data_IF_886384802737
#
_entry.id   IF_886384802737
#
_cell.length_a   1.000
_cell.length_b   1.000
_cell.length_c   1.000
_cell.angle_alpha   90.00
_cell.angle_beta   90.00
_cell.angle_gamma   90.00
#
_symmetry.space_group_name_H-M   'P 1'
#
loop_
_entity.id
_entity.type
_entity.pdbx_description
1 polymer ?
#
# COMPACT_ATOMS: atom_id res chain seq x y z
N UNK A 1 -16.45 3.20 -8.41
CA UNK A 1 -15.40 2.89 -8.39
C UNK A 1 -15.44 2.63 -10.16
N UNK A 2 -14.60 2.96 -10.87
CA UNK A 2 -14.45 2.93 -12.09
C UNK A 2 -13.78 1.10 -12.63
N UNK A 3 -14.44 0.75 -13.39
CA UNK A 3 -13.79 -0.39 -13.99
C UNK A 3 -13.27 -0.72 -15.62
N UNK A 4 -12.33 -0.84 -15.96
CA UNK A 4 -11.80 -1.03 -17.36
C UNK A 4 -11.04 -2.76 -17.34
N UNK A 5 -12.05 -3.41 -18.45
CA UNK A 5 -11.40 -4.43 -19.05
C UNK A 5 -12.07 -5.39 -20.02
N UNK A 6 -11.64 -6.32 -20.71
CA UNK A 6 -12.25 -6.85 -22.13
C UNK A 6 -13.77 -7.80 -21.80
N UNK A 7 -13.48 -8.93 -20.43
CA UNK A 7 -14.69 -9.02 -20.26
C UNK A 7 -15.39 -8.84 -18.67
N UNK A 8 -16.57 -8.88 -18.60
CA UNK A 8 -17.20 -8.64 -17.27
C UNK A 8 -18.49 -9.39 -17.48
N UNK A 9 -18.32 -10.41 -16.03
CA UNK A 9 -19.80 -11.00 -15.85
C UNK A 9 -20.22 -10.50 -14.53
N UNK A 10 -21.08 -10.08 -14.40
CA UNK A 10 -21.85 -9.32 -13.14
C UNK A 10 -23.13 -10.79 -12.95
N UNK A 11 -23.05 -10.91 -11.46
CA UNK A 11 -23.60 -11.79 -10.78
C UNK A 11 -24.77 -11.36 -9.84
N UNK A 12 -26.01 -10.68 -10.69
CA UNK A 12 -27.58 -10.32 -10.03
C UNK A 12 -27.80 -11.65 -9.93
N UNK A 13 -28.58 -11.36 -8.00
CA UNK A 13 -29.69 -12.14 -7.49
C UNK A 13 -31.41 -11.56 -8.50
N UNK A 14 -31.31 -13.24 -8.37
CA UNK A 14 -32.73 -13.16 -8.91
C UNK A 14 -34.39 -12.65 -8.65
N UNK A 15 -33.94 -11.77 -7.66
CA UNK A 15 -34.83 -11.14 -7.30
C UNK A 15 -34.97 -9.36 -6.70
N UNK A 16 -33.94 -9.07 -7.82
CA UNK A 16 -34.11 -7.54 -8.54
C UNK A 16 -33.33 -6.39 -7.14
N UNK A 17 -32.64 -7.17 -6.22
CA UNK A 17 -31.29 -6.91 -5.31
C UNK A 17 -30.11 -6.16 -5.99
N UNK A 18 -29.28 -5.29 -5.26
CA UNK A 18 -28.16 -5.29 -5.83
C UNK A 18 -27.38 -6.80 -6.29
N UNK A 19 -26.75 -6.58 -7.20
CA UNK A 19 -25.29 -7.10 -8.16
C UNK A 19 -24.94 -7.95 -6.40
N UNK A 20 -24.86 -9.19 -6.49
CA UNK A 20 -24.06 -9.73 -5.68
C UNK A 20 -22.64 -10.03 -5.90
N UNK A 21 -21.57 -9.72 -7.16
CA UNK A 21 -20.36 -10.25 -7.29
C UNK A 21 -20.57 -9.41 -9.25
N UNK A 22 -18.89 -9.01 -8.96
CA UNK A 22 -18.52 -9.48 -10.65
C UNK A 22 -17.55 -9.67 -10.72
N UNK A 23 -17.25 -10.35 -11.69
CA UNK A 23 -15.92 -10.84 -12.13
C UNK A 23 -15.60 -10.47 -13.59
N UNK A 24 -14.08 -9.18 -13.37
CA UNK A 24 -13.73 -8.75 -15.04
C UNK A 24 -12.44 -9.49 -15.08
N UNK A 25 -12.10 -9.86 -16.46
CA UNK A 25 -11.22 -10.64 -16.61
C UNK A 25 -10.86 -10.32 -17.82
N UNK A 26 -9.35 -10.37 -17.98
CA UNK A 26 -8.50 -9.73 -19.56
C UNK A 26 -8.33 -8.63 -19.48
N UNK A 27 -7.10 -7.75 -18.72
CA UNK A 27 -6.38 -7.06 -18.55
C UNK A 27 -7.22 -6.03 -17.82
N UNK A 28 -7.67 -6.29 -16.79
CA UNK A 28 -8.52 -5.64 -15.28
C UNK A 28 -7.70 -4.34 -14.87
N UNK A 29 -8.40 -3.30 -15.61
CA UNK A 29 -7.96 -1.78 -14.76
C UNK A 29 -9.37 -1.40 -13.43
N UNK A 30 -8.68 -1.14 -12.37
CA UNK A 30 -9.90 -0.34 -11.74
C UNK A 30 -9.55 0.84 -10.79
N UNK A 31 -10.22 1.86 -10.61
CA UNK A 31 -10.19 2.80 -9.86
C UNK A 31 -10.55 2.95 -8.58
N UNK A 32 -9.94 2.73 -7.45
CA UNK A 32 -11.05 3.07 -6.11
C UNK A 32 -10.45 4.51 -5.40
N UNK A 33 -11.60 5.03 -4.53
CA UNK A 33 -10.81 6.28 -3.73
C UNK A 33 -11.60 5.92 -2.80
N UNK A 34 -10.39 5.95 -1.67
CA UNK A 34 -10.76 5.65 -0.15
C UNK A 34 -11.42 7.30 0.16
N UNK A 35 -11.60 6.76 1.73
CA UNK A 35 -12.33 8.04 2.38
C UNK A 35 -11.91 9.32 2.53
N UNK A 36 -10.29 9.25 2.26
CA UNK A 36 -9.81 10.15 2.44
C UNK A 36 -9.53 11.33 0.76
N UNK A 37 -10.45 10.56 -0.19
CA UNK A 37 -10.21 10.50 -1.24
C UNK A 37 -8.88 10.92 -2.63
N UNK A 38 -8.08 9.62 -1.58
CA UNK A 38 -6.62 8.90 -2.44
C UNK A 38 -7.10 8.08 -2.92
N UNK A 39 -6.98 8.41 -4.45
CA UNK A 39 -7.16 7.25 -5.56
C UNK A 39 -5.81 6.13 -5.48
N UNK A 40 -6.67 4.69 -5.78
CA UNK A 40 -5.44 3.81 -5.43
C UNK A 40 -6.23 3.01 -7.18
N UNK A 41 -5.16 2.95 -7.84
CA UNK A 41 -4.91 2.28 -9.17
C UNK A 41 -4.78 0.95 -8.85
N UNK A 42 -5.58 0.13 -9.34
CA UNK A 42 -5.56 -1.34 -9.60
C UNK A 42 -5.01 -1.86 -10.87
N UNK A 43 -3.94 -3.05 -11.28
CA UNK A 43 -4.05 -3.41 -12.45
C UNK A 43 -4.01 -5.04 -12.10
N UNK A 44 -4.35 -6.06 -13.21
CA UNK A 44 -4.26 -7.34 -12.81
C UNK A 44 -5.11 -8.03 -14.20
N UNK A 45 -4.72 -9.10 -13.99
CA UNK A 45 -5.56 -10.35 -15.25
C UNK A 45 -6.95 -10.33 -14.57
N UNK A 46 -7.56 -10.51 -14.02
CA UNK A 46 -8.46 -10.84 -13.43
C UNK A 46 -8.92 -9.94 -11.85
N UNK A 47 -10.31 -9.42 -11.77
CA UNK A 47 -10.54 -9.06 -10.35
C UNK A 47 -11.90 -9.74 -10.12
N UNK A 48 -12.34 -10.18 -9.02
CA UNK A 48 -13.34 -10.83 -8.27
C UNK A 48 -13.65 -9.62 -7.31
N UNK A 49 -15.06 -8.82 -7.79
CA UNK A 49 -15.59 -8.53 -6.38
C UNK A 49 -16.84 -8.55 -5.93
N UNK A 50 -16.90 -8.88 -4.75
CA UNK A 50 -18.31 -10.08 -4.16
C UNK A 50 -18.43 -8.80 -2.99
N UNK A 51 -19.98 -8.70 -3.08
CA UNK A 51 -21.02 -8.02 -2.22
C UNK A 51 -21.98 -9.35 -1.41
N UNK A 52 -21.88 -9.39 -0.42
CA UNK A 52 -22.85 -10.53 0.79
C UNK A 52 -23.15 -9.53 1.70
N UNK A 53 -24.54 -9.61 1.98
CA UNK A 53 -25.36 -9.57 3.41
C UNK A 53 -25.60 -10.82 3.69
N UNK A 54 -25.05 -11.07 4.47
CA UNK A 54 -26.05 -12.54 5.83
C UNK A 54 -26.31 -11.48 6.95
N UNK A 55 -27.66 -11.60 7.07
CA UNK A 55 -28.10 -11.18 8.52
C UNK A 55 -27.84 -9.56 8.30
N UNK A 56 -27.45 -9.54 9.40
CA UNK A 56 -26.92 -7.80 9.73
C UNK A 56 -25.65 -7.64 9.58
N UNK A 57 -24.48 -8.13 8.94
CA UNK A 57 -23.24 -8.16 8.50
C UNK A 57 -22.92 -8.22 6.82
N UNK A 58 -22.52 -6.98 6.19
CA UNK A 58 -21.78 -7.17 5.16
C UNK A 58 -20.79 -7.42 5.04
N UNK A 59 -20.44 -8.21 3.97
CA UNK A 59 -18.87 -8.89 3.60
C UNK A 59 -18.48 -8.27 2.23
N UNK A 60 -18.08 -7.18 1.84
CA UNK A 60 -17.52 -6.31 0.80
C UNK A 60 -16.27 -6.98 0.35
N UNK A 61 -15.60 -7.91 -0.41
CA UNK A 61 -14.14 -7.99 -1.09
C UNK A 61 -14.19 -7.54 -2.40
N UNK A 62 -12.49 -7.75 -2.43
CA UNK A 62 -12.23 -7.10 -3.72
C UNK A 62 -11.18 -8.48 -3.79
N UNK A 63 -10.93 -9.24 -4.80
CA UNK A 63 -9.73 -10.01 -4.94
C UNK A 63 -9.34 -9.66 -6.29
N UNK A 64 -7.86 -9.50 -6.46
CA UNK A 64 -7.52 -9.08 -7.92
C UNK A 64 -6.21 -9.85 -8.30
N UNK A 65 -6.37 -10.43 -9.26
CA UNK A 65 -4.96 -11.44 -9.12
C UNK A 65 -4.53 -11.31 -10.53
N UNK A 66 -3.21 -11.56 -11.04
CA UNK A 66 -2.35 -11.43 -12.04
C UNK A 66 -0.61 -11.59 -11.73
N UNK A 67 0.08 -12.01 -12.74
CA UNK A 67 1.11 -11.94 -12.98
C UNK A 67 2.18 -11.10 -13.45
N UNK A 68 2.22 -9.69 -12.65
CA UNK A 68 1.45 -9.16 -11.00
C UNK A 68 0.88 -8.91 -11.01
N UNK A 69 -0.45 -8.98 -10.30
CA UNK A 69 -1.32 -7.98 -9.74
C UNK A 69 -0.78 -6.63 -9.28
N UNK A 70 -1.03 -5.40 -9.56
CA UNK A 70 -0.19 -4.50 -9.06
C UNK A 70 -1.45 -3.29 -8.97
N UNK A 71 -0.67 -2.65 -7.38
CA UNK A 71 -1.63 -1.26 -6.91
C UNK A 71 -1.06 0.07 -6.96
N UNK A 72 -1.30 0.69 -7.62
CA UNK A 72 -0.91 1.74 -7.52
C UNK A 72 -1.17 3.17 -6.80
N UNK A 73 -0.50 3.66 -5.88
CA UNK A 73 -0.70 4.78 -5.38
C UNK A 73 -0.16 6.00 -5.87
N UNK A 74 -0.34 7.51 -5.38
CA UNK A 74 0.41 8.06 -6.05
C UNK A 74 2.29 8.03 -5.45
N UNK A 75 2.55 7.33 -4.07
CA UNK A 75 3.68 7.30 -3.93
C UNK A 75 4.36 5.90 -3.97
N UNK A 76 3.49 4.95 -3.65
CA UNK A 76 3.53 4.08 -3.54
C UNK A 76 2.97 2.54 -4.49
N UNK A 77 3.83 1.75 -4.92
CA UNK A 77 3.33 0.34 -6.10
C UNK A 77 3.29 -0.48 -4.91
N UNK A 78 2.45 -1.60 -5.06
CA UNK A 78 2.37 -2.79 -4.41
C UNK A 78 2.21 -3.74 -5.49
N UNK A 79 2.53 -4.98 -5.43
CA UNK A 79 3.02 -5.87 -6.34
C UNK A 79 2.25 -7.22 -5.33
N UNK A 80 1.84 -7.91 -6.20
CA UNK A 80 1.40 -9.82 -5.81
C UNK A 80 0.84 -10.00 -6.66
N UNK A 81 0.67 -11.99 -6.66
CA UNK A 81 0.30 -12.33 -7.59
C UNK A 81 -1.31 -12.60 -7.10
N UNK A 82 -1.80 -12.30 -6.22
CA UNK A 82 -3.15 -11.76 -5.61
C UNK A 82 -3.34 -11.10 -4.31
N UNK A 83 -3.75 -10.40 -4.53
CA UNK A 83 -4.09 -8.84 -3.37
C UNK A 83 -5.90 -9.15 -3.44
N UNK A 84 -5.71 -9.11 -2.09
CA UNK A 84 -7.45 -9.36 -1.54
C UNK A 84 -7.28 -7.93 -0.45
N UNK A 85 -8.57 -7.44 -1.22
CA UNK A 85 -9.31 -6.15 -0.34
C UNK A 85 -10.20 -6.24 0.30
N UNK A 86 -10.33 -6.71 1.39
CA UNK A 86 -11.61 -6.76 2.23
C UNK A 86 -11.89 -4.99 2.53
N UNK A 87 -13.11 -4.52 2.02
CA UNK A 87 -13.57 -2.75 2.32
C UNK A 87 -14.41 -2.83 3.17
N UNK A 88 -15.08 -3.99 3.93
CA UNK A 88 -15.62 -3.87 4.91
C UNK A 88 -14.75 -3.33 6.55
N UNK A 89 -13.72 -3.88 6.47
CA UNK A 89 -12.62 -3.56 7.16
C UNK A 89 -11.34 -3.01 6.93
N UNK A 90 -11.38 -2.17 5.68
CA UNK A 90 -10.66 -1.79 5.29
C UNK A 90 -9.11 -2.39 4.69
N UNK A 91 -8.86 -3.52 5.15
CA UNK A 91 -7.88 -4.18 5.33
C UNK A 91 -7.12 -4.90 3.56
N UNK A 92 -5.58 -4.19 3.80
CA UNK A 92 -5.32 -5.19 2.59
C UNK A 92 -4.86 -6.88 2.98
N UNK A 93 -4.84 -8.16 1.96
CA UNK A 93 -4.41 -9.68 2.59
C UNK A 93 -3.78 -9.95 0.99
N UNK A 94 -2.77 -10.08 1.06
CA UNK A 94 -1.37 -10.62 -0.05
C UNK A 94 -1.20 -11.58 0.48
N UNK A 95 -1.27 -12.60 0.40
CA UNK A 95 -0.78 -14.29 0.44
C UNK A 95 0.58 -14.49 -0.39
N UNK A 96 1.31 -14.75 -0.26
CA UNK A 96 2.66 -15.02 -0.36
C UNK A 96 3.79 -14.29 -0.51
N UNK A 97 5.00 -13.79 -1.58
CA UNK A 97 5.92 -13.14 -1.71
C UNK A 97 5.27 -11.42 -2.72
N UNK A 98 5.27 -10.89 -1.93
CA UNK A 98 4.46 -9.32 -2.28
C UNK A 98 5.97 -8.16 -2.42
N UNK A 99 6.39 -7.50 -3.55
CA UNK A 99 6.93 -6.38 -3.45
C UNK A 99 5.88 -5.34 -3.25
N UNK A 100 7.06 -4.11 -2.65
CA UNK A 100 6.07 -2.86 -2.71
C UNK A 100 7.60 -1.83 -2.56
N UNK A 101 7.18 -0.87 -3.53
CA UNK A 101 7.95 0.16 -3.55
C UNK A 101 7.35 1.52 -3.12
N UNK A 102 7.83 2.29 -2.79
CA UNK A 102 7.78 3.55 -1.80
C UNK A 102 8.55 4.65 -2.80
N UNK A 103 8.08 5.80 -3.45
CA UNK A 103 8.82 6.88 -3.54
C UNK A 103 8.98 8.06 -2.47
N UNK A 104 9.75 7.87 -1.44
CA UNK A 104 9.68 8.08 -0.27
C UNK A 104 11.20 9.18 -1.04
N UNK A 105 10.72 10.31 -0.95
CA UNK A 105 12.18 11.59 -0.28
C UNK A 105 12.45 10.94 0.72
N UNK A 106 14.11 10.28 0.19
CA UNK A 106 15.15 9.87 1.20
C UNK A 106 15.27 10.62 2.45
N UNK A 107 14.19 9.68 3.48
CA UNK A 107 14.55 9.82 4.36
C UNK A 107 15.66 9.00 5.20
N UNK A 108 16.86 10.62 5.11
CA UNK A 108 18.23 10.61 5.95
C UNK A 108 17.70 10.06 7.43
N UNK A 109 17.83 8.73 7.44
CA UNK A 109 16.76 8.46 9.06
C UNK A 109 18.25 7.17 9.53
N UNK A 110 19.19 7.96 8.75
CA UNK A 110 20.79 7.69 10.15
C UNK A 110 21.49 9.47 9.89
N UNK A 111 20.47 9.71 10.92
CA UNK A 111 21.51 10.65 11.58
C UNK A 111 22.25 10.49 12.88
N UNK A 112 23.67 9.84 12.36
CA UNK A 112 24.75 9.40 14.09
C UNK A 112 24.72 10.86 14.41
N UNK A 113 23.90 10.98 15.44
CA UNK A 113 25.18 11.64 16.40
C UNK A 113 25.51 11.66 17.50
N UNK A 114 26.79 11.87 17.00
CA UNK A 114 27.95 12.14 17.75
C UNK A 114 27.74 12.65 19.35
N UNK A 115 27.72 12.01 20.72
CA UNK A 115 27.55 12.31 20.93
C UNK A 115 28.72 13.28 21.49
N UNK A 116 28.13 15.00 22.42
CA UNK A 116 29.25 15.53 22.64
C UNK A 116 29.89 15.26 23.63
N UNK A 117 31.26 14.40 23.56
CA UNK A 117 32.21 13.65 24.47
C UNK A 117 32.59 15.48 25.01
N UNK A 118 32.32 16.52 26.36
CA UNK A 118 33.35 17.23 26.70
C UNK A 118 34.64 16.84 27.21
N UNK A 119 35.69 16.93 26.46
CA UNK A 119 36.93 16.51 27.19
C UNK A 119 37.18 18.19 27.48
N UNK A 120 37.66 17.97 28.91
CA UNK A 120 37.97 19.00 29.85
C UNK A 120 39.22 19.88 29.35
N UNK A 121 38.97 20.94 30.14
CA UNK A 121 39.56 22.14 30.58
C UNK A 121 41.33 21.86 30.98
N UNK A 122 42.40 22.06 30.39
CA UNK A 122 43.83 22.26 30.75
C UNK A 122 44.42 23.47 30.21
N UNK A 123 44.10 24.69 31.16
CA UNK A 123 45.57 25.38 31.98
C UNK A 123 46.02 25.98 31.30
N UNK A 124 46.91 27.17 31.25
CA UNK A 124 47.09 28.15 30.48
C UNK A 124 49.07 27.46 30.58
N UNK A 125 50.08 28.27 29.72
CA UNK A 125 51.58 27.43 29.95
C UNK A 125 51.96 28.74 30.82
N UNK A 126 53.48 27.68 32.00
CA UNK A 126 53.71 28.44 33.10
C UNK A 126 55.39 29.17 31.75
N UNK A 127 55.48 30.26 32.13
CA UNK A 127 57.09 31.29 32.35
C UNK A 127 57.73 30.51 32.92
N UNK A 128 58.91 30.14 32.02
CA UNK A 128 60.27 30.28 32.69
C UNK A 128 61.34 29.46 31.75
N UNK A 129 62.09 30.79 32.04
CA UNK A 129 63.57 30.93 31.36
C UNK A 129 64.60 30.53 31.21
N UNK A 130 65.45 30.50 30.08
CA UNK A 130 67.13 30.04 30.28
C UNK A 130 67.92 28.92 30.38
N UNK A 131 68.88 29.11 29.71
CA UNK A 131 70.07 28.46 29.45
C UNK A 131 70.35 27.18 28.24
N UNK A 132 71.23 27.48 26.67
CA UNK A 132 72.44 27.67 26.81
C UNK A 132 73.12 28.28 25.87
#
# INVERSE_FOLDING_TARGET
MNWVCQTVRVHMPATGETARGLVAEQEVAFDLLDETGLKTHGTGDQAVYAYNIAGKRTNETLTLTGVPARLQRTTNTFENTVIVLDRTTQKLHAPGKFRMFSQGESAFTNKFHMPKTRWGKKSSPPDAGYLK
#
